data_IF_519038330485
#
_entry.id   IF_519038330485
#
_cell.length_a   1.000
_cell.length_b   1.000
_cell.length_c   1.000
_cell.angle_alpha   90.00
_cell.angle_beta   90.00
_cell.angle_gamma   90.00
#
_symmetry.space_group_name_H-M   'P 1'
#
loop_
_entity.id
_entity.type
_entity.pdbx_description
1 polymer ?
#
# COMPACT_ATOMS: atom_id res chain seq x y z
N UNK A 1 -26.44 7.89 26.80
CA UNK A 1 -25.47 8.13 27.02
C UNK A 1 -24.85 9.29 25.97
N UNK A 2 -24.65 10.36 26.28
CA UNK A 2 -24.10 11.41 24.87
C UNK A 2 -23.38 11.17 24.04
N UNK A 3 -23.60 10.66 22.95
CA UNK A 3 -22.47 10.44 21.76
C UNK A 3 -21.56 11.45 21.43
N UNK A 4 -21.85 12.88 21.91
CA UNK A 4 -21.07 13.86 21.99
C UNK A 4 -19.77 13.79 23.02
N UNK A 5 -18.42 12.93 22.37
CA UNK A 5 -16.80 13.67 22.49
C UNK A 5 -15.86 12.59 22.22
N UNK A 6 -15.11 12.85 21.37
CA UNK A 6 -13.38 12.38 20.65
C UNK A 6 -14.18 11.57 19.59
N UNK A 7 -14.18 12.29 17.95
CA UNK A 7 -13.61 11.45 17.15
C UNK A 7 -12.22 11.88 17.46
N UNK A 8 -11.67 10.47 17.37
CA UNK A 8 -10.14 10.76 17.00
C UNK A 8 -9.41 10.68 16.43
N UNK A 9 -8.45 11.91 16.18
CA UNK A 9 -7.50 12.00 14.28
C UNK A 9 -6.56 10.63 14.16
N UNK A 10 -6.80 9.61 13.86
CA UNK A 10 -5.63 8.53 13.52
C UNK A 10 -5.17 8.52 12.41
N UNK A 11 -3.97 8.84 11.77
CA UNK A 11 -3.06 8.59 10.62
C UNK A 11 -2.52 6.99 10.95
N UNK A 12 -2.30 6.21 9.92
CA UNK A 12 -1.80 4.76 10.07
C UNK A 12 -0.27 5.41 10.56
N UNK A 13 0.08 6.17 9.55
CA UNK A 13 1.84 6.76 9.85
C UNK A 13 1.99 6.85 11.19
N UNK A 14 1.18 7.16 12.20
CA UNK A 14 0.75 7.30 13.93
C UNK A 14 1.52 5.94 14.59
N UNK A 15 1.09 5.00 13.57
CA UNK A 15 0.91 2.86 14.10
C UNK A 15 2.02 2.88 14.02
N UNK A 16 3.10 3.10 13.22
CA UNK A 16 4.13 3.20 12.23
C UNK A 16 5.40 3.46 13.55
N UNK A 17 6.19 2.52 14.13
CA UNK A 17 6.65 2.71 15.07
C UNK A 17 8.01 3.15 14.60
N UNK A 18 9.17 3.87 15.30
CA UNK A 18 10.35 4.38 15.08
C UNK A 18 11.54 3.20 16.71
N UNK A 19 10.85 2.27 16.40
CA UNK A 19 11.44 1.66 17.72
C UNK A 19 12.71 1.67 18.08
N UNK A 20 13.14 2.48 19.40
CA UNK A 20 14.39 2.82 20.25
C UNK A 20 15.23 1.27 20.57
N UNK A 21 14.63 0.18 20.64
CA UNK A 21 14.65 -1.08 20.87
C UNK A 21 15.86 -1.48 20.21
N UNK A 22 16.90 -2.39 20.72
CA UNK A 22 17.25 -3.01 19.55
C UNK A 22 16.59 -3.95 19.11
N UNK A 23 16.63 -4.60 17.65
CA UNK A 23 16.01 -5.38 16.72
C UNK A 23 16.02 -6.50 17.46
N UNK A 24 16.88 -7.21 17.80
CA UNK A 24 17.18 -8.76 18.45
C UNK A 24 16.21 -8.94 19.40
N UNK A 25 15.92 -7.48 20.13
CA UNK A 25 14.62 -8.23 21.14
C UNK A 25 13.35 -8.09 20.68
N UNK A 26 12.93 -7.68 19.69
CA UNK A 26 11.35 -7.61 19.08
C UNK A 26 11.87 -8.72 18.41
N UNK A 27 12.45 -8.90 17.18
CA UNK A 27 11.89 -9.95 16.31
C UNK A 27 13.42 -11.21 16.43
N UNK A 28 13.56 -12.00 15.96
CA UNK A 28 14.24 -13.29 15.88
C UNK A 28 14.45 -13.46 14.05
N UNK A 29 15.69 -13.41 13.54
CA UNK A 29 16.39 -14.07 12.76
C UNK A 29 17.85 -14.05 12.61
N UNK A 30 18.24 -14.84 11.73
CA UNK A 30 19.63 -15.30 11.67
C UNK A 30 20.19 -14.96 10.43
N UNK A 31 21.26 -14.94 10.14
CA UNK A 31 22.05 -15.23 8.65
C UNK A 31 22.08 -16.15 7.53
N UNK A 32 21.14 -17.52 7.81
CA UNK A 32 20.79 -18.51 7.20
C UNK A 32 19.39 -17.87 6.58
N UNK A 33 18.77 -16.92 6.93
CA UNK A 33 17.18 -16.93 7.14
C UNK A 33 17.23 -15.49 5.80
N UNK A 34 18.75 -15.35 5.05
CA UNK A 34 18.91 -14.22 4.33
C UNK A 34 17.69 -14.60 2.80
N UNK A 35 16.71 -13.53 2.78
CA UNK A 35 16.28 -13.81 0.97
C UNK A 35 16.03 -13.02 0.05
N UNK A 36 16.86 -12.28 0.46
CA UNK A 36 17.12 -11.49 -0.45
C UNK A 36 18.37 -10.29 -0.91
N UNK A 37 18.95 -10.11 -1.42
CA UNK A 37 19.82 -8.75 -1.59
C UNK A 37 19.36 -7.57 -2.37
N UNK A 38 19.39 -6.53 -2.07
CA UNK A 38 18.65 -5.13 -2.39
C UNK A 38 20.25 -4.26 -3.10
N UNK A 39 19.98 -3.13 -3.83
CA UNK A 39 21.10 -1.72 -3.99
C UNK A 39 21.47 -1.73 -3.07
N UNK A 40 20.66 -1.34 -1.34
CA UNK A 40 21.28 -0.60 -0.57
C UNK A 40 21.33 -1.84 0.73
N UNK A 41 21.30 -2.79 0.99
CA UNK A 41 21.33 -3.89 2.10
C UNK A 41 21.18 -5.17 1.69
N UNK A 42 20.78 -6.07 2.45
CA UNK A 42 20.16 -7.29 2.81
C UNK A 42 19.06 -7.27 3.59
N UNK A 43 17.91 -8.96 2.78
CA UNK A 43 17.12 -8.38 3.19
C UNK A 43 16.70 -10.41 4.06
N UNK A 44 16.25 -10.24 5.23
CA UNK A 44 16.35 -11.23 6.11
C UNK A 44 14.67 -11.79 6.34
N UNK A 45 14.13 -13.08 6.24
CA UNK A 45 13.13 -13.49 7.23
C UNK A 45 13.06 -13.22 8.48
N UNK A 46 12.43 -12.41 9.52
CA UNK A 46 12.35 -12.48 10.60
C UNK A 46 10.66 -12.74 11.56
N UNK A 47 11.08 -13.03 12.84
CA UNK A 47 9.87 -13.65 13.60
C UNK A 47 9.59 -12.75 14.47
N UNK A 48 8.71 -11.75 14.46
CA UNK A 48 8.37 -11.08 15.69
C UNK A 48 7.85 -11.78 16.82
N UNK A 49 8.45 -11.43 18.30
CA UNK A 49 8.62 -12.45 18.90
C UNK A 49 7.50 -12.67 19.96
N UNK A 50 6.58 -11.70 19.81
CA UNK A 50 5.20 -11.68 20.87
C UNK A 50 4.08 -12.53 19.58
N UNK A 51 3.88 -11.82 18.86
CA UNK A 51 2.56 -12.20 17.86
C UNK A 51 3.20 -13.37 16.87
N UNK A 52 4.25 -13.47 16.85
CA UNK A 52 4.85 -14.67 16.29
C UNK A 52 4.53 -14.61 14.92
N UNK A 53 4.10 -13.53 14.02
CA UNK A 53 4.40 -13.19 12.60
C UNK A 53 5.25 -13.25 12.19
N UNK A 54 5.53 -13.39 10.62
CA UNK A 54 6.70 -13.64 9.68
C UNK A 54 6.70 -12.21 9.12
N UNK A 55 8.29 -11.93 9.03
CA UNK A 55 8.63 -10.24 8.25
C UNK A 55 9.62 -10.43 7.85
N UNK A 56 9.65 -9.47 6.93
CA UNK A 56 10.83 -9.36 6.17
C UNK A 56 11.69 -8.41 7.01
N UNK A 57 12.76 -8.49 6.99
CA UNK A 57 14.03 -7.34 7.82
C UNK A 57 14.70 -6.88 6.75
N UNK A 58 14.71 -5.61 6.27
CA UNK A 58 15.73 -4.86 5.26
C UNK A 58 16.85 -4.02 5.87
N UNK A 59 17.85 -4.73 5.82
CA UNK A 59 18.84 -4.47 6.74
C UNK A 59 20.17 -3.22 5.87
N UNK A 60 19.97 -2.43 5.98
CA UNK A 60 20.59 -1.09 5.12
C UNK A 60 22.12 -0.72 6.01
N UNK A 61 23.13 -0.37 5.73
CA UNK A 61 23.92 0.07 6.48
C UNK A 61 24.27 1.31 6.20
N UNK A 62 24.73 2.35 6.79
CA UNK A 62 24.43 3.84 6.84
C UNK A 62 25.95 4.25 5.99
N UNK A 63 27.25 3.50 6.13
CA UNK A 63 28.20 4.42 5.21
C UNK A 63 27.93 4.21 4.00
N UNK A 64 27.09 3.66 3.25
CA UNK A 64 26.53 3.52 2.05
C UNK A 64 25.79 4.37 1.66
N UNK A 65 25.19 5.18 2.85
CA UNK A 65 24.17 6.23 2.49
C UNK A 65 24.74 7.57 1.94
N UNK A 66 25.26 7.60 0.60
CA UNK A 66 24.97 8.80 -0.33
C UNK A 66 23.48 8.95 -0.43
N UNK A 67 22.48 8.54 -0.28
CA UNK A 67 21.13 8.37 -0.39
C UNK A 67 20.19 8.66 0.36
N UNK A 68 21.22 8.85 1.88
CA UNK A 68 19.81 9.71 2.55
C UNK A 68 18.42 10.08 2.31
N UNK A 69 18.64 11.08 1.56
CA UNK A 69 17.22 11.12 1.43
C UNK A 69 16.35 10.66 0.54
N UNK A 70 16.94 9.78 -0.29
CA UNK A 70 15.90 8.68 -1.08
C UNK A 70 15.57 7.55 -0.13
N UNK A 71 16.18 7.06 0.90
CA UNK A 71 15.68 6.31 2.02
C UNK A 71 14.77 6.95 2.90
N UNK A 72 15.00 8.14 3.18
CA UNK A 72 13.85 8.68 3.91
C UNK A 72 12.47 9.07 2.96
N UNK A 73 13.22 9.64 1.82
CA UNK A 73 11.90 9.66 0.83
C UNK A 73 10.71 8.04 0.46
N UNK A 74 11.73 6.96 0.50
CA UNK A 74 11.31 5.98 0.65
C UNK A 74 10.26 5.45 1.74
N UNK A 75 11.05 5.56 3.04
CA UNK A 75 10.19 5.16 3.99
C UNK A 75 8.77 6.12 4.09
N UNK A 76 8.64 7.47 3.69
CA UNK A 76 8.02 8.74 3.86
C UNK A 76 6.88 8.21 3.04
N UNK A 77 7.35 7.81 1.78
CA UNK A 77 6.03 7.33 0.90
C UNK A 77 5.03 5.99 1.49
N UNK A 78 6.22 4.89 2.10
CA UNK A 78 5.77 3.88 2.42
C UNK A 78 4.98 3.96 4.05
N UNK A 79 5.00 4.76 4.64
CA UNK A 79 4.52 5.58 5.46
C UNK A 79 2.66 5.84 5.45
N UNK A 80 2.99 6.88 4.24
CA UNK A 80 1.90 7.24 3.79
C UNK A 80 0.55 6.42 3.14
N UNK A 81 1.06 5.35 2.02
CA UNK A 81 0.13 4.71 1.69
C UNK A 81 -0.14 3.60 2.29
N UNK A 82 -1.67 3.20 1.46
CA UNK A 82 -2.63 2.10 2.13
C UNK A 82 -3.25 1.36 1.29
N UNK A 83 -2.74 0.71 1.17
CA UNK A 83 -3.18 -0.09 -0.44
C UNK A 83 -2.95 -1.71 -0.14
N UNK A 84 -4.08 -2.59 -0.41
CA UNK A 84 -4.07 -4.05 -0.51
C UNK A 84 -2.87 -4.72 -1.56
N UNK A 85 -2.20 -3.63 -2.37
CA UNK A 85 -1.73 -4.46 -3.20
C UNK A 85 -0.25 -3.30 -3.73
N UNK A 86 0.09 -2.88 -2.33
CA UNK A 86 1.55 -2.28 -2.10
C UNK A 86 2.18 -2.54 -0.71
N UNK A 87 3.52 -2.94 -0.57
CA UNK A 87 4.02 -3.54 0.69
C UNK A 87 3.93 -2.30 1.52
N UNK A 88 3.68 -3.08 2.45
CA UNK A 88 3.60 -2.54 4.04
C UNK A 88 5.06 -2.20 4.73
N UNK A 89 5.36 -1.45 5.38
CA UNK A 89 5.95 -1.01 5.99
C UNK A 89 5.19 -0.81 7.72
N UNK A 90 5.82 -1.79 8.92
CA UNK A 90 5.57 -2.14 9.79
C UNK A 90 5.81 -1.02 10.84
N UNK A 91 7.17 -1.57 10.96
CA UNK A 91 8.12 -0.44 12.03
C UNK A 91 9.45 0.02 11.10
N UNK A 92 10.14 0.68 11.66
CA UNK A 92 11.36 1.24 11.23
C UNK A 92 12.87 0.92 13.05
N UNK A 93 13.75 0.18 12.59
CA UNK A 93 14.77 0.38 13.59
C UNK A 93 15.94 1.26 13.44
N UNK A 94 17.13 2.01 14.28
CA UNK A 94 18.32 2.56 14.15
C UNK A 94 19.05 2.21 15.30
N UNK A 95 20.13 1.70 14.74
CA UNK A 95 21.56 1.30 15.54
C UNK A 95 22.71 2.18 14.97
N UNK A 96 23.82 2.09 15.28
CA UNK A 96 25.04 3.24 15.18
C UNK A 96 25.25 3.09 13.60
N UNK A 97 25.28 1.77 12.76
CA UNK A 97 25.99 1.52 11.66
C UNK A 97 24.75 1.35 10.89
N UNK A 98 23.22 1.03 10.89
CA UNK A 98 22.62 0.55 10.19
C UNK A 98 21.15 0.68 10.47
N UNK A 99 20.25 0.95 9.31
CA UNK A 99 18.58 1.63 9.61
C UNK A 99 18.45 0.09 9.38
N UNK A 100 17.05 -0.80 9.59
CA UNK A 100 16.40 -1.50 9.79
C UNK A 100 15.11 -1.23 9.12
N UNK A 101 14.29 -1.89 8.21
CA UNK A 101 13.04 -1.60 7.91
C UNK A 101 12.38 -2.65 7.83
N UNK A 102 11.07 -2.93 8.79
CA UNK A 102 10.36 -4.00 8.78
C UNK A 102 9.15 -3.78 8.01
N UNK A 103 9.15 -5.26 6.81
CA UNK A 103 8.36 -5.15 6.00
C UNK A 103 7.33 -6.30 5.62
N UNK A 104 6.38 -6.57 5.24
CA UNK A 104 5.73 -7.51 4.69
C UNK A 104 6.00 -8.69 3.96
N UNK A 105 6.41 -9.69 4.34
CA UNK A 105 7.30 -10.93 3.55
C UNK A 105 6.27 -11.11 2.63
N UNK A 106 6.79 -10.98 1.49
CA UNK A 106 6.22 -12.27 -0.04
C UNK A 106 7.19 -13.30 -0.09
N UNK A 107 6.19 -14.24 -0.31
CA UNK A 107 6.90 -15.35 -0.62
C UNK A 107 6.36 -16.35 -1.65
N UNK A 108 5.86 -15.45 -2.52
CA UNK A 108 5.30 -16.05 -4.01
C UNK A 108 6.64 -16.33 -5.24
N UNK A 109 7.43 -15.44 -4.91
CA UNK A 109 8.29 -14.73 -6.28
C UNK A 109 7.81 -13.36 -6.85
N UNK A 110 8.62 -13.34 -7.80
CA UNK A 110 7.79 -11.65 -8.74
C UNK A 110 7.21 -12.81 -10.03
N UNK A 111 6.41 -11.66 -10.31
CA UNK A 111 6.08 -11.46 -11.93
C UNK A 111 6.98 -12.21 -12.82
N UNK A 112 8.13 -11.49 -12.89
CA UNK A 112 9.18 -11.79 -14.13
C UNK A 112 9.48 -13.33 -13.97
N UNK A 113 9.81 -13.40 -12.69
CA UNK A 113 10.46 -15.52 -12.38
C UNK A 113 8.98 -16.14 -13.35
N UNK A 114 7.92 -15.78 -12.59
CA UNK A 114 6.49 -16.63 -13.32
C UNK A 114 6.49 -16.67 -15.22
N UNK A 115 6.58 -15.41 -15.77
CA UNK A 115 6.66 -15.17 -16.71
C UNK A 115 8.08 -16.27 -17.47
N UNK A 116 9.39 -16.12 -16.62
CA UNK A 116 10.20 -17.18 -17.68
C UNK A 116 9.58 -18.26 -17.47
N UNK A 117 9.80 -18.93 -16.41
CA UNK A 117 8.59 -20.50 -16.27
C UNK A 117 8.31 -20.67 -17.08
N UNK A 118 7.14 -19.78 -17.59
CA UNK A 118 5.80 -20.17 -18.37
C UNK A 118 6.27 -19.94 -20.03
N UNK A 119 7.09 -19.19 -20.45
CA UNK A 119 7.23 -18.21 -21.50
C UNK A 119 6.15 -17.29 -21.68
N UNK A 120 5.24 -17.51 -21.28
CA UNK A 120 3.97 -16.20 -21.35
C UNK A 120 2.97 -16.57 -20.37
N UNK A 121 2.20 -16.44 -20.02
CA UNK A 121 0.19 -16.45 -19.07
C UNK A 121 -0.81 -16.19 -20.01
N UNK A 122 -1.45 -17.19 -19.29
CA UNK A 122 -2.97 -17.22 -20.06
C UNK A 122 -3.40 -15.85 -19.70
N UNK A 123 -4.40 -15.43 -20.78
CA UNK A 123 -4.82 -13.61 -20.73
C UNK A 123 -5.38 -13.92 -19.42
N UNK A 124 -6.35 -14.62 -18.93
CA UNK A 124 -7.01 -14.83 -17.46
C UNK A 124 -6.23 -14.67 -16.42
N UNK A 125 -4.78 -15.16 -16.16
CA UNK A 125 -3.84 -14.78 -15.24
C UNK A 125 -3.47 -13.84 -15.53
N UNK A 126 -2.95 -13.10 -16.91
CA UNK A 126 -2.52 -11.76 -17.37
C UNK A 126 -3.23 -10.32 -16.41
N UNK A 127 -4.80 -10.79 -16.79
CA UNK A 127 -5.47 -9.51 -16.50
C UNK A 127 -5.67 -9.74 -14.87
N UNK A 128 -5.75 -10.85 -13.96
CA UNK A 128 -5.92 -11.05 -12.82
C UNK A 128 -4.55 -9.91 -11.80
N UNK A 129 -3.47 -10.18 -12.88
CA UNK A 129 -1.74 -9.21 -12.28
C UNK A 129 -2.43 -8.46 -12.36
N UNK A 130 -2.95 -7.79 -13.81
CA UNK A 130 -2.62 -6.55 -14.12
C UNK A 130 -3.64 -5.31 -13.78
N UNK A 131 -4.92 -6.32 -13.49
CA UNK A 131 -5.50 -5.46 -12.67
C UNK A 131 -5.28 -4.51 -11.13
N UNK A 132 -4.85 -5.57 -10.36
CA UNK A 132 -3.98 -5.65 -9.31
C UNK A 132 -2.73 -4.37 -8.91
N UNK A 133 -2.25 -4.41 -9.89
CA UNK A 133 -0.82 -3.56 -10.65
C UNK A 133 -1.50 -1.96 -10.87
N UNK A 134 -2.59 -2.32 -11.83
CA UNK A 134 -2.86 -1.02 -12.34
C UNK A 134 -3.76 -0.42 -10.81
N UNK A 135 -4.45 -0.97 -10.64
CA UNK A 135 -5.17 -0.24 -8.58
C UNK A 135 -3.89 0.63 -7.95
N UNK A 136 -2.73 -0.05 -7.96
CA UNK A 136 -1.45 0.45 -7.13
C UNK A 136 -0.92 1.62 -8.06
N UNK A 137 -0.88 1.34 -9.24
CA UNK A 137 -0.93 2.77 -9.88
C UNK A 137 -1.91 3.61 -9.68
N UNK A 138 -2.80 3.80 -10.06
CA UNK A 138 -3.82 4.05 -9.96
C UNK A 138 -4.08 5.16 -8.32
N UNK A 139 -4.11 4.31 -7.38
CA UNK A 139 -3.64 4.49 -5.79
C UNK A 139 -2.42 5.55 -5.74
N UNK A 140 -1.39 5.69 -5.77
CA UNK A 140 -0.43 6.43 -5.46
C UNK A 140 -0.53 7.43 -6.33
N UNK A 141 -0.82 7.39 -7.58
CA UNK A 141 -0.97 8.95 -8.76
C UNK A 141 -1.89 9.54 -7.81
N UNK A 142 -3.21 9.15 -6.96
CA UNK A 142 -3.85 10.15 -6.71
C UNK A 142 -2.98 10.92 -5.14
N UNK A 143 -1.96 10.51 -4.71
CA UNK A 143 -1.18 11.40 -3.50
C UNK A 143 0.18 11.85 -4.92
N UNK A 144 0.14 12.12 -5.93
CA UNK A 144 0.59 12.86 -6.71
C UNK A 144 1.99 12.23 -6.81
N UNK A 145 2.39 11.00 -6.45
CA UNK A 145 3.61 10.14 -6.33
C UNK A 145 3.74 9.61 -8.08
N UNK A 146 4.64 9.49 -8.52
CA UNK A 146 5.44 8.98 -10.02
C UNK A 146 6.38 7.33 -9.16
N UNK A 147 6.20 6.30 -9.35
CA UNK A 147 6.98 5.06 -9.40
C UNK A 147 8.55 5.39 -10.05
N UNK A 148 8.25 5.44 -11.41
CA UNK A 148 9.69 5.63 -12.08
C UNK A 148 10.70 4.02 -12.66
N UNK A 149 10.04 3.26 -11.59
CA UNK A 149 10.83 2.00 -12.20
C UNK A 149 10.06 1.15 -11.65
N UNK A 150 8.82 0.98 -12.58
CA UNK A 150 7.62 0.09 -12.82
C UNK A 150 7.92 -1.25 -13.79
N UNK A 151 7.95 -2.34 -13.47
CA UNK A 151 8.68 -3.45 -14.31
C UNK A 151 8.34 -5.08 -12.97
N UNK A 152 8.17 -5.92 -13.85
CA UNK A 152 7.72 -7.41 -13.81
C UNK A 152 8.18 -7.81 -11.91
N UNK A 153 9.78 -7.15 -12.11
CA UNK A 153 10.42 -8.22 -10.56
C UNK A 153 10.09 -7.04 -9.51
N UNK A 154 9.65 -5.94 -9.57
CA UNK A 154 9.14 -4.86 -8.44
C UNK A 154 7.99 -5.81 -8.03
N UNK A 155 7.02 -6.33 -8.49
CA UNK A 155 5.72 -7.13 -8.35
C UNK A 155 5.92 -8.49 -7.89
N UNK A 156 5.61 -8.74 -6.34
CA UNK A 156 6.12 -9.94 -5.90
C UNK A 156 4.01 -10.63 -5.35
N UNK A 157 4.46 -11.52 -5.50
CA UNK A 157 3.34 -12.41 -4.71
C UNK A 157 3.65 -12.59 -3.27
N UNK A 158 2.22 -12.62 -2.63
CA UNK A 158 2.65 -12.55 -0.67
C UNK A 158 2.63 -14.40 -1.00
N UNK A 159 1.68 -15.21 -1.60
CA UNK A 159 2.16 -16.32 -1.72
C UNK A 159 1.85 -17.08 -2.80
N UNK A 160 2.93 -18.22 -2.81
CA UNK A 160 3.03 -19.08 -4.20
C UNK A 160 1.87 -19.54 -4.46
N UNK A 161 1.52 -19.35 -5.86
CA UNK A 161 0.62 -20.07 -6.85
C UNK A 161 -0.64 -18.89 -6.45
N UNK A 162 -0.54 -18.02 -5.85
CA UNK A 162 -1.75 -17.05 -5.38
C UNK A 162 -1.33 -15.94 -6.38
N UNK A 163 -2.30 -16.05 -7.80
CA UNK A 163 -2.34 -14.71 -8.33
C UNK A 163 -3.04 -13.13 -7.61
N UNK A 164 -4.03 -13.73 -6.90
CA UNK A 164 -4.87 -12.59 -6.49
C UNK A 164 -4.02 -11.63 -5.20
N UNK A 165 -2.50 -12.26 -4.89
CA UNK A 165 -1.65 -11.44 -3.79
C UNK A 165 -0.74 -10.79 -4.21
N UNK A 166 -0.72 -9.98 -5.57
CA UNK A 166 -0.19 -8.96 -5.81
C UNK A 166 0.32 -7.88 -5.20
N UNK A 167 1.78 -7.72 -5.10
CA UNK A 167 2.16 -6.93 -3.99
C UNK A 167 3.33 -5.71 -4.74
N UNK A 168 3.36 -4.65 -4.60
CA UNK A 168 4.43 -3.53 -5.62
C UNK A 168 5.75 -3.48 -3.96
N UNK A 169 6.75 -3.47 -4.39
CA UNK A 169 7.39 -3.35 -3.28
C UNK A 169 8.77 -2.33 -3.42
N UNK A 170 8.93 -1.71 -4.39
CA UNK A 170 10.10 -0.82 -4.04
C UNK A 170 10.05 0.56 -4.55
N UNK A 171 9.26 1.86 -3.76
CA UNK A 171 9.71 2.80 -3.78
C UNK A 171 11.07 3.67 -3.61
N UNK A 172 12.17 3.04 -4.27
CA UNK A 172 13.05 3.80 -3.65
C UNK A 172 13.94 4.45 -4.65
N UNK A 173 13.35 4.68 -6.18
CA UNK A 173 13.27 6.23 -6.93
C UNK A 173 12.07 6.62 -6.70
N UNK A 174 11.12 6.06 -6.48
CA UNK A 174 9.64 6.56 -6.27
C UNK A 174 10.07 8.55 -6.21
N UNK A 175 9.17 9.41 -6.11
CA UNK A 175 9.42 10.54 -6.23
C UNK A 175 7.85 11.46 -6.26
N UNK A 176 7.32 12.45 -5.29
CA UNK A 176 6.18 13.44 -5.67
C UNK A 176 6.35 14.12 -6.88
N UNK A 177 5.30 14.70 -7.59
CA UNK A 177 5.59 14.86 -8.82
C UNK A 177 4.39 16.15 -8.76
N UNK A 178 4.46 17.47 -8.53
CA UNK A 178 3.87 18.37 -8.80
C UNK A 178 3.31 19.05 -9.87
N UNK A 179 4.63 19.04 -11.08
CA UNK A 179 4.48 19.57 -12.20
C UNK A 179 5.27 18.70 -13.03
N UNK A 180 6.49 18.86 -13.89
CA UNK A 180 7.35 17.83 -14.21
C UNK A 180 8.71 17.52 -13.66
N UNK A 181 8.89 15.91 -14.24
CA UNK A 181 10.48 16.16 -13.36
C UNK A 181 11.14 15.53 -14.66
N UNK A 182 12.27 16.26 -13.86
CA UNK A 182 14.17 16.12 -15.16
C UNK A 182 14.52 14.97 -15.00
N UNK A 183 14.66 14.03 -14.33
CA UNK A 183 15.93 12.93 -14.18
C UNK A 183 15.14 12.50 -14.78
N UNK A 184 16.45 11.68 -15.51
CA UNK A 184 16.09 10.33 -15.96
C UNK A 184 16.53 9.04 -15.37
N UNK A 185 15.43 8.38 -15.04
CA UNK A 185 15.36 7.25 -14.24
C UNK A 185 14.67 5.68 -14.69
N UNK A 186 14.86 4.38 -14.43
CA UNK A 186 13.56 3.37 -15.19
C UNK A 186 15.10 2.49 -15.55
N UNK A 187 14.12 1.31 -15.54
CA UNK A 187 15.25 -0.15 -16.29
C UNK A 187 14.60 0.00 -17.89
N UNK A 188 15.42 0.10 -18.78
CA UNK A 188 15.82 0.63 -20.03
C UNK A 188 14.76 -0.39 -20.80
N UNK A 189 14.20 -1.55 -20.21
CA UNK A 189 12.99 -2.34 -21.07
C UNK A 189 11.60 -1.46 -21.06
N UNK A 190 11.43 -0.64 -19.76
CA UNK A 190 10.09 -0.37 -18.99
C UNK A 190 9.83 1.33 -19.52
N UNK A 191 10.99 1.57 -19.24
CA UNK A 191 11.04 3.15 -19.61
C UNK A 191 10.42 3.97 -20.40
N UNK A 192 9.57 5.06 -20.21
CA UNK A 192 9.10 6.01 -21.23
C UNK A 192 9.74 6.50 -22.03
N UNK A 193 9.59 6.96 -23.71
CA UNK A 193 10.34 7.91 -24.17
C UNK A 193 10.21 8.95 -23.52
N UNK A 194 9.54 9.82 -23.30
CA UNK A 194 9.55 11.50 -22.72
C UNK A 194 10.38 10.98 -21.17
N UNK A 195 10.42 10.24 -20.84
CA UNK A 195 11.53 10.22 -19.80
C UNK A 195 13.09 10.49 -19.97
N UNK A 196 13.65 9.79 -21.12
CA UNK A 196 14.49 9.92 -22.10
C UNK A 196 14.78 11.12 -22.29
N UNK A 197 13.65 11.90 -23.00
CA UNK A 197 13.61 13.37 -23.27
C UNK A 197 13.75 14.55 -22.12
N UNK A 198 13.48 14.04 -20.62
CA UNK A 198 14.02 14.74 -19.61
C UNK A 198 12.74 15.85 -19.01
N UNK A 199 12.01 15.14 -19.51
CA UNK A 199 10.19 16.39 -19.10
C UNK A 199 8.97 15.50 -19.43
N UNK A 200 8.73 14.70 -17.88
CA UNK A 200 7.80 13.74 -18.10
C UNK A 200 7.18 14.19 -17.14
N UNK A 201 5.41 13.57 -16.72
CA UNK A 201 4.99 13.34 -15.34
C UNK A 201 4.46 11.75 -15.08
N UNK A 202 3.37 11.82 -14.35
CA UNK A 202 2.92 10.54 -13.79
C UNK A 202 2.52 9.26 -14.95
N UNK A 203 2.29 9.67 -16.14
CA UNK A 203 1.66 8.85 -16.98
C UNK A 203 3.34 8.05 -17.88
N UNK A 204 4.31 8.31 -17.07
CA UNK A 204 5.33 7.14 -17.63
C UNK A 204 5.01 5.93 -16.78
N UNK A 205 4.71 5.75 -15.53
CA UNK A 205 4.08 4.97 -15.11
C UNK A 205 2.88 3.47 -16.14
N UNK A 206 2.38 4.56 -16.52
CA UNK A 206 0.74 4.17 -17.66
C UNK A 206 1.75 3.35 -18.91
N UNK A 207 2.77 3.63 -19.34
CA UNK A 207 3.85 3.13 -20.32
C UNK A 207 4.25 1.71 -20.06
N UNK A 208 4.79 1.81 -18.56
CA UNK A 208 5.78 1.35 -18.03
C UNK A 208 4.62 -0.07 -17.97
N UNK A 209 3.49 -0.05 -17.19
CA UNK A 209 2.18 -0.98 -16.88
C UNK A 209 2.06 -1.68 -18.54
N UNK A 210 2.18 -0.97 -19.32
CA UNK A 210 1.64 -1.31 -21.15
C UNK A 210 2.72 -2.39 -21.57
N UNK A 211 3.70 -1.65 -20.82
CA UNK A 211 5.05 -2.89 -21.39
C UNK A 211 5.08 -3.94 -20.55
N UNK A 212 4.89 -3.52 -19.29
CA UNK A 212 4.52 -4.91 -18.53
C UNK A 212 3.77 -5.96 -18.66
N UNK A 213 2.70 -5.41 -19.27
CA UNK A 213 1.34 -6.31 -19.67
C UNK A 213 1.52 -6.81 -21.16
N UNK A 214 2.54 -6.28 -21.77
CA UNK A 214 3.11 -6.73 -23.14
C UNK A 214 3.53 -8.49 -22.94
N UNK A 215 4.39 -8.19 -21.94
CA UNK A 215 5.73 -8.77 -21.90
C UNK A 215 5.01 -10.23 -20.92
N UNK A 216 3.92 -9.95 -20.14
CA UNK A 216 3.83 -11.12 -19.34
C UNK A 216 2.52 -11.91 -20.62
N UNK A 217 1.99 -10.80 -21.53
CA UNK A 217 1.27 -12.27 -22.71
C UNK A 217 1.99 -12.66 -23.73
N UNK A 218 3.23 -12.47 -23.67
CA UNK A 218 4.28 -13.08 -24.94
C UNK A 218 5.37 -12.96 -24.20
N UNK A 219 5.90 -12.87 -23.38
CA UNK A 219 7.47 -12.98 -22.43
C UNK A 219 8.95 -12.66 -23.42
N UNK A 220 8.70 -11.45 -23.92
CA UNK A 220 9.43 -10.73 -24.65
C UNK A 220 9.27 -8.87 -24.61
N UNK A 221 10.23 -8.29 -24.52
CA UNK A 221 9.56 -7.10 -24.53
C UNK A 221 9.44 -6.37 -26.13
N UNK A 222 8.74 -5.42 -25.93
CA UNK A 222 8.08 -4.78 -27.14
C UNK A 222 8.61 -3.91 -28.28
N UNK A 223 10.45 -3.77 -27.26
CA UNK A 223 11.37 -2.91 -28.21
C UNK A 223 12.57 -3.28 -27.25
N UNK A 224 13.23 -4.03 -28.49
CA UNK A 224 14.40 -4.98 -28.53
C UNK A 224 15.82 -4.22 -29.06
N UNK A 225 16.77 -4.56 -28.57
CA UNK A 225 18.25 -4.55 -29.22
C UNK A 225 19.04 -4.84 -28.35
N UNK A 226 20.78 -5.00 -28.93
CA UNK A 226 21.21 -6.25 -28.69
C UNK A 226 22.25 -5.31 -27.33
N UNK A 227 22.11 -4.09 -27.01
CA UNK A 227 22.39 -3.44 -26.31
C UNK A 227 21.67 -2.05 -25.26
N UNK A 228 22.12 -1.68 -24.37
CA UNK A 228 21.08 -0.27 -23.81
C UNK A 228 21.17 0.80 -24.93
N UNK A 229 21.94 1.25 -25.49
CA UNK A 229 21.58 2.37 -26.74
C UNK A 229 20.36 2.36 -27.91
N UNK A 230 20.77 0.73 -28.65
CA UNK A 230 19.78 0.27 -29.30
C UNK A 230 18.27 0.33 -28.85
N UNK A 231 18.31 -0.54 -27.03
CA UNK A 231 16.72 -0.60 -26.74
C UNK A 231 16.35 0.81 -26.38
N UNK A 232 17.26 2.07 -26.40
CA UNK A 232 16.31 3.08 -26.29
C UNK A 232 16.40 4.21 -27.58
N UNK A 233 16.76 3.61 -28.12
CA UNK A 233 16.40 4.46 -29.73
C UNK A 233 15.28 3.24 -30.27
N UNK A 234 14.89 1.82 -29.73
CA UNK A 234 13.61 1.47 -30.54
C UNK A 234 12.66 2.16 -29.27
N UNK A 235 12.91 2.41 -28.06
CA UNK A 235 12.09 2.64 -27.51
C UNK A 235 11.23 4.37 -27.89
N UNK A 236 12.42 5.41 -29.09
CA UNK A 236 12.14 6.42 -28.70
C UNK A 236 11.54 6.39 -30.40
N UNK A 237 11.95 5.93 -31.35
CA UNK A 237 11.55 5.74 -32.85
C UNK A 237 11.15 4.75 -33.09
N UNK A 238 11.12 3.13 -32.39
CA UNK A 238 10.01 2.18 -32.78
C UNK A 238 8.70 2.17 -32.66
N UNK A 239 7.96 1.24 -33.50
CA UNK A 239 6.31 0.94 -33.51
C UNK A 239 6.05 -0.12 -32.50
N UNK A 240 5.03 -0.24 -32.07
CA UNK A 240 4.51 -1.21 -31.17
C UNK A 240 4.18 -1.97 -32.34
N UNK A 241 4.81 -3.74 -32.13
CA UNK A 241 4.49 -4.70 -33.39
C UNK A 241 4.06 -5.70 -32.08
N UNK A 242 2.85 -6.85 -32.82
CA UNK A 242 2.38 -7.82 -31.93
C UNK A 242 2.83 -9.12 -33.06
N UNK A 243 4.06 -9.27 -33.24
CA UNK A 243 4.40 -10.09 -34.44
C UNK A 243 4.69 -11.63 -33.43
N UNK A 244 4.47 -12.44 -33.64
CA UNK A 244 4.89 -14.02 -33.37
C UNK A 244 3.65 -14.90 -32.79
N UNK A 245 4.04 -16.66 -32.82
CA UNK A 245 3.14 -16.95 -32.32
C UNK A 245 1.94 -16.80 -31.84
N UNK A 246 2.57 -16.38 -30.19
CA UNK A 246 1.70 -16.24 -28.89
C UNK A 246 1.04 -15.13 -29.23
N UNK A 247 1.20 -14.00 -30.32
CA UNK A 247 -0.15 -13.05 -30.52
C UNK A 247 -1.13 -13.11 -31.35
N UNK A 248 -1.40 -14.99 -32.22
CA UNK A 248 -2.16 -15.19 -32.86
C UNK A 248 -3.87 -15.39 -32.37
N UNK A 249 -3.54 -15.82 -31.22
CA UNK A 249 -4.57 -16.43 -30.22
C UNK A 249 -5.13 -14.76 -29.37
N UNK A 250 -4.65 -13.68 -29.22
CA UNK A 250 -4.87 -12.53 -28.63
C UNK A 250 -6.25 -11.74 -29.70
N UNK A 251 -7.02 -11.49 -29.22
CA UNK A 251 -7.62 -10.46 -29.22
C UNK A 251 -7.49 -9.42 -29.68
N UNK A 252 -7.99 -8.55 -30.62
CA UNK A 252 -7.74 -7.03 -31.22
C UNK A 252 -7.82 -6.42 -30.03
N UNK A 253 -9.21 -6.59 -29.36
CA UNK A 253 -9.40 -5.28 -28.37
C UNK A 253 -8.30 -5.30 -27.47
N UNK A 254 -7.87 -6.55 -27.09
CA UNK A 254 -6.37 -6.64 -26.00
C UNK A 254 -5.14 -5.58 -26.86
N UNK A 255 -5.05 -6.07 -28.11
CA UNK A 255 -3.80 -5.17 -28.76
C UNK A 255 -3.85 -3.94 -28.37
N UNK A 256 -5.48 -3.29 -28.47
CA UNK A 256 -5.73 -2.07 -28.75
C UNK A 256 -5.48 -1.33 -27.27
N UNK A 257 -5.99 -2.19 -26.21
CA UNK A 257 -5.80 -1.58 -25.11
C UNK A 257 -4.41 -1.37 -24.73
N UNK A 258 -3.49 -2.25 -24.84
CA UNK A 258 -1.82 -1.92 -24.71
C UNK A 258 -1.74 -0.64 -25.74
N UNK A 259 -1.97 -0.87 -26.75
CA UNK A 259 -1.97 0.16 -27.76
C UNK A 259 -2.43 1.88 -27.11
N UNK A 260 -3.20 1.94 -26.21
CA UNK A 260 -3.53 2.92 -25.12
C UNK A 260 -2.63 3.32 -24.23
N UNK A 261 -1.75 2.33 -24.16
CA UNK A 261 -0.58 2.76 -22.94
C UNK A 261 0.35 3.20 -23.72
N UNK A 262 0.83 2.54 -24.38
CA UNK A 262 1.97 2.35 -25.18
C UNK A 262 2.14 3.60 -26.29
N UNK A 263 1.84 4.32 -26.35
CA UNK A 263 1.67 5.43 -27.07
C UNK A 263 2.45 6.78 -26.21
N UNK A 264 2.08 7.88 -27.30
CA UNK A 264 2.40 9.01 -26.57
C UNK A 264 1.78 9.57 -25.46
N UNK A 265 2.58 10.45 -25.03
CA UNK A 265 2.52 10.93 -23.92
C UNK A 265 0.66 11.67 -23.46
N UNK A 266 0.70 12.35 -24.58
CA UNK A 266 -0.59 12.98 -24.78
C UNK A 266 -2.08 12.31 -24.70
N UNK A 267 -1.78 10.89 -25.96
CA UNK A 267 -2.67 10.26 -25.98
C UNK A 267 -2.75 9.77 -24.99
N UNK A 268 -2.18 9.03 -24.17
CA UNK A 268 -1.97 7.66 -23.19
C UNK A 268 -3.00 8.30 -22.37
N UNK A 269 -3.81 7.04 -22.03
CA UNK A 269 -5.01 7.15 -21.02
C UNK A 269 -3.94 7.31 -19.22
N UNK A 270 -5.36 7.89 -18.42
CA UNK A 270 -4.93 7.69 -17.12
C UNK A 270 -5.31 6.34 -16.86
N UNK A 271 -4.71 6.08 -15.15
CA UNK A 271 -5.33 4.56 -14.86
C UNK A 271 -6.54 4.26 -14.19
N UNK A 272 -7.60 5.61 -13.82
CA UNK A 272 -8.39 5.31 -14.21
C UNK A 272 -9.49 4.97 -15.20
N UNK A 273 -9.15 5.44 -16.29
CA UNK A 273 -9.46 5.10 -17.68
C UNK A 273 -9.55 3.93 -17.89
N UNK A 274 -8.14 3.46 -17.84
CA UNK A 274 -7.90 2.14 -17.75
C UNK A 274 -8.32 1.20 -17.30
N UNK A 275 -8.78 1.50 -15.85
CA UNK A 275 -9.35 0.63 -14.80
C UNK A 275 -11.01 0.30 -15.04
N UNK A 276 -11.52 2.03 -15.35
CA UNK A 276 -13.03 1.41 -16.21
C UNK A 276 -13.40 0.72 -17.77
N UNK A 277 -12.10 0.51 -18.68
CA UNK A 277 -12.08 0.29 -19.48
C UNK A 277 -12.95 -1.58 -19.73
N UNK A 278 -13.28 -1.80 -20.95
CA UNK A 278 -14.39 -2.50 -20.90
C UNK A 278 -13.87 -3.72 -20.37
N UNK A 279 -12.50 -4.49 -20.54
CA UNK A 279 -12.19 -5.50 -20.48
C UNK A 279 -11.40 -5.66 -19.73
N UNK A 280 -11.20 -4.70 -18.82
CA UNK A 280 -10.66 -4.88 -17.50
C UNK A 280 -12.02 -5.02 -16.31
N UNK A 281 -13.25 -4.31 -16.84
CA UNK A 281 -14.36 -4.74 -15.96
C UNK A 281 -14.76 -6.19 -16.07
N UNK A 282 -14.65 -6.86 -17.34
CA UNK A 282 -14.64 -8.15 -17.65
C UNK A 282 -14.63 -9.01 -17.03
N UNK A 283 -13.19 -8.57 -16.80
CA UNK A 283 -11.91 -10.01 -16.33
C UNK A 283 -12.14 -9.51 -14.63
N UNK A 284 -12.11 -8.47 -13.88
CA UNK A 284 -12.83 -7.80 -12.96
C UNK A 284 -13.74 -8.39 -12.12
N UNK A 285 -14.67 -8.76 -12.71
CA UNK A 285 -16.00 -9.30 -12.27
C UNK A 285 -15.59 -10.89 -12.14
N UNK A 286 -14.48 -11.66 -13.18
CA UNK A 286 -14.33 -13.03 -12.55
C UNK A 286 -13.59 -13.34 -11.37
N UNK A 287 -13.04 -12.28 -10.98
CA UNK A 287 -12.10 -12.27 -9.53
C UNK A 287 -12.47 -11.65 -8.27
N UNK A 288 -13.24 -10.45 -8.16
CA UNK A 288 -13.95 -10.01 -6.88
C UNK A 288 -15.19 -10.84 -6.67
N UNK A 289 -15.21 -11.09 -5.69
CA UNK A 289 -16.72 -11.61 -4.22
C UNK A 289 -16.65 -11.18 -3.83
N UNK A 290 -17.77 -10.92 -3.30
CA UNK A 290 -18.46 -9.87 -2.35
C UNK A 290 -18.81 -11.22 -0.81
N UNK A 291 -18.00 -11.08 0.12
CA UNK A 291 -17.92 -12.03 1.21
C UNK A 291 -18.83 -11.39 2.35
N UNK A 292 -19.66 -10.04 1.74
CA UNK A 292 -20.42 -10.02 2.91
C UNK A 292 -19.82 -9.40 4.40
N UNK A 293 -18.64 -9.39 4.78
CA UNK A 293 -18.15 -9.35 5.89
C UNK A 293 -18.96 -7.40 6.60
N UNK A 294 -19.10 -6.74 5.65
CA UNK A 294 -19.89 -5.42 6.01
C UNK A 294 -20.98 -4.97 6.44
N UNK A 295 -21.33 -4.55 7.32
CA UNK A 295 -23.19 -4.58 7.53
C UNK A 295 -23.41 -3.28 8.05
N UNK A 296 -24.73 -2.92 8.05
CA UNK A 296 -24.62 -2.32 9.45
C UNK A 296 -24.90 -2.52 10.62
N UNK A 297 -24.71 -3.51 10.39
CA UNK A 297 -24.96 -3.99 12.48
C UNK A 297 -23.30 -3.57 12.60
N UNK A 298 -22.37 -3.60 11.44
CA UNK A 298 -20.92 -4.07 11.83
C UNK A 298 -20.40 -2.39 12.03
N UNK A 299 -21.22 -1.53 11.40
CA UNK A 299 -20.85 -0.03 11.83
C UNK A 299 -21.64 0.07 12.93
N UNK A 300 -23.12 -0.16 12.93
CA UNK A 300 -23.53 -0.03 14.76
C UNK A 300 -22.55 -0.55 15.77
N UNK A 301 -22.35 -1.39 15.91
CA UNK A 301 -21.06 -1.79 16.47
C UNK A 301 -19.68 -1.16 17.15
N UNK A 302 -19.35 -0.83 15.25
CA UNK A 302 -17.63 -0.16 15.70
C UNK A 302 -18.21 1.34 16.18
N UNK A 303 -19.11 2.09 15.97
CA UNK A 303 -19.68 3.76 16.35
C UNK A 303 -19.18 3.44 17.81
N UNK A 304 -19.60 2.43 18.46
CA UNK A 304 -20.44 1.90 19.89
C UNK A 304 -18.85 1.51 20.82
N UNK A 305 -18.01 1.10 19.91
CA UNK A 305 -16.86 0.81 20.38
C UNK A 305 -16.41 1.93 21.51
N UNK A 306 -15.40 2.02 22.32
CA UNK A 306 -14.46 3.06 23.11
C UNK A 306 -13.61 2.87 22.45
N UNK A 307 -13.08 4.41 22.03
CA UNK A 307 -11.93 4.72 21.65
C UNK A 307 -10.91 4.07 21.52
N UNK A 308 -10.48 3.14 23.04
CA UNK A 308 -9.25 2.30 23.10
C UNK A 308 -9.53 1.29 22.53
N UNK A 309 -10.46 0.66 22.33
CA UNK A 309 -11.11 -0.54 21.34
C UNK A 309 -10.62 -0.86 19.66
N UNK A 310 -11.06 0.75 19.53
CA UNK A 310 -10.74 0.98 18.07
C UNK A 310 -9.31 1.20 17.76
N UNK A 311 -8.82 2.15 18.49
CA UNK A 311 -7.35 2.40 18.28
C UNK A 311 -6.67 0.72 18.06
N UNK A 312 -7.04 0.27 19.06
CA UNK A 312 -6.38 -1.39 19.46
C UNK A 312 -6.59 -2.42 18.18
N UNK A 313 -7.52 -2.10 17.52
CA UNK A 313 -8.25 -2.72 16.12
C UNK A 313 -7.80 -2.49 15.11
N UNK A 314 -7.20 -0.91 14.74
CA UNK A 314 -7.02 -0.31 13.96
C UNK A 314 -5.13 -0.66 14.38
N UNK A 315 -4.16 -0.48 15.10
CA UNK A 315 -3.44 -0.54 15.04
C UNK A 315 -3.17 -2.47 14.67
N UNK A 316 -3.90 -3.35 15.09
CA UNK A 316 -4.11 -4.43 15.00
C UNK A 316 -4.06 -4.52 13.40
N UNK A 317 -4.55 -4.19 12.74
CA UNK A 317 -5.41 -4.12 11.17
C UNK A 317 -3.82 -4.15 10.36
N UNK A 318 -3.13 -3.15 10.65
CA UNK A 318 -2.03 -2.35 10.13
C UNK A 318 -1.03 -3.19 10.09
N UNK A 319 -0.80 -4.40 11.28
CA UNK A 319 0.25 -5.29 11.83
C UNK A 319 -0.65 -6.69 11.44
N UNK A 320 -1.48 -7.09 10.73
CA UNK A 320 -1.95 -8.28 10.49
C UNK A 320 -1.21 -8.64 9.13
N UNK A 321 -0.98 -10.15 8.93
CA UNK A 321 -0.51 -10.47 7.73
C UNK A 321 -1.29 -10.54 6.28
N UNK A 322 -1.23 -9.86 5.15
CA UNK A 322 -2.05 -9.50 4.36
C UNK A 322 -2.67 -11.41 4.08
N UNK A 323 -2.18 -11.98 3.84
CA UNK A 323 -2.34 -13.45 3.33
C UNK A 323 -3.41 -14.05 4.65
N UNK A 324 -3.63 -13.19 5.59
CA UNK A 324 -4.71 -13.22 6.27
C UNK A 324 -6.14 -12.89 5.90
N UNK A 325 -5.78 -11.54 5.48
CA UNK A 325 -6.73 -10.63 4.83
C UNK A 325 -7.74 -10.74 3.63
N UNK A 326 -7.61 -11.65 2.98
CA UNK A 326 -7.65 -11.83 1.44
C UNK A 326 -9.23 -11.75 1.60
N UNK A 327 -10.66 -12.14 2.48
CA UNK A 327 -11.48 -11.91 2.76
C UNK A 327 -11.88 -10.26 2.79
N UNK A 328 -11.02 -9.86 3.47
CA UNK A 328 -11.26 -8.16 3.67
C UNK A 328 -10.81 -7.34 2.46
N UNK A 329 -9.70 -8.31 1.77
CA UNK A 329 -8.72 -7.31 0.34
C UNK A 329 -10.60 -7.67 -0.58
N UNK A 330 -10.99 -8.57 -0.62
CA UNK A 330 -12.13 -9.00 -1.69
C UNK A 330 -13.22 -8.09 -1.45
N UNK A 331 -13.59 -8.05 -0.48
CA UNK A 331 -14.91 -7.11 0.11
C UNK A 331 -14.18 -5.82 -0.33
N UNK A 332 -13.35 -5.37 0.31
CA UNK A 332 -13.07 -3.70 0.02
C UNK A 332 -13.02 -3.32 -1.42
N UNK A 333 -12.08 -4.17 -1.99
CA UNK A 333 -12.08 -3.84 -3.62
C UNK A 333 -13.74 -4.20 -4.48
N UNK A 334 -14.65 -4.93 -3.63
CA UNK A 334 -15.90 -4.96 -4.28
C UNK A 334 -16.79 -3.81 -4.15
N UNK A 335 -16.80 -2.94 -2.81
CA UNK A 335 -17.10 -1.79 -2.35
C UNK A 335 -16.77 -0.24 -3.07
N UNK A 336 -15.07 -0.99 -3.25
CA UNK A 336 -14.30 0.50 -4.39
C UNK A 336 -14.72 0.28 -5.78
N UNK A 337 -15.90 0.40 -5.98
CA UNK A 337 -16.16 0.18 -7.59
C UNK A 337 -15.80 1.10 -8.56
N UNK A 338 -14.87 2.79 -7.88
CA UNK A 338 -14.14 3.97 -8.65
C UNK A 338 -12.64 3.24 -8.77
N UNK A 339 -12.82 1.84 -8.03
CA UNK A 339 -11.16 1.74 -8.14
C UNK A 339 -10.03 2.63 -7.72
N UNK A 340 -9.90 3.83 -7.12
CA UNK A 340 -9.33 4.26 -6.39
C UNK A 340 -8.67 4.43 -5.22
N UNK A 341 -8.72 3.12 -4.96
CA UNK A 341 -8.39 2.67 -3.57
C UNK A 341 -8.31 3.13 -2.07
N UNK A 342 -9.98 4.20 -2.21
CA UNK A 342 -10.09 5.15 -1.20
C UNK A 342 -11.83 4.02 -1.23
N UNK A 343 -12.77 3.95 -0.24
CA UNK A 343 -14.01 4.23 -0.36
C UNK A 343 -14.39 5.29 0.00
N UNK A 344 -15.72 5.41 -1.01
CA UNK A 344 -16.52 7.16 -0.48
C UNK A 344 -17.54 6.52 0.14
N UNK A 345 -18.11 7.55 0.72
CA UNK A 345 -19.64 7.52 1.58
C UNK A 345 -21.27 6.76 0.55
N UNK A 346 -20.52 7.49 -0.47
CA UNK A 346 -21.62 6.95 -2.21
C UNK A 346 -21.56 5.78 -2.13
N UNK A 347 -20.31 5.07 -2.15
CA UNK A 347 -20.15 4.01 -3.05
C UNK A 347 -20.29 2.77 -1.12
N UNK A 348 -20.00 3.29 -0.32
CA UNK A 348 -20.31 2.79 1.21
C UNK A 348 -21.98 2.08 1.11
N UNK A 349 -22.59 3.18 0.81
CA UNK A 349 -24.11 3.72 0.69
C UNK A 349 -24.88 2.93 -0.42
N UNK A 350 -24.19 2.89 -1.44
CA UNK A 350 -24.36 2.17 -2.08
C UNK A 350 -24.41 0.37 -2.02
N UNK A 351 -23.19 0.18 -1.63
CA UNK A 351 -23.19 -1.17 -1.08
C UNK A 351 -23.79 -2.14 -0.33
N UNK A 352 -24.13 -1.17 0.98
CA UNK A 352 -24.84 -1.36 2.40
C UNK A 352 -26.53 -0.93 1.89
N UNK A 353 -27.22 -0.72 0.68
CA UNK A 353 -28.37 -0.76 0.73
C UNK A 353 -28.88 0.37 1.39
N UNK A 354 -28.56 1.48 2.35
CA UNK A 354 -28.95 2.58 2.95
C UNK A 354 -28.83 4.36 2.06
N UNK A 355 -29.93 5.04 2.69
CA UNK A 355 -29.43 6.10 2.40
C UNK A 355 -27.95 7.06 2.40
N UNK A 356 -27.60 7.68 1.96
CA UNK A 356 -26.16 8.47 2.45
C UNK A 356 -26.01 9.13 3.89
N UNK A 357 -26.94 9.48 4.01
CA UNK A 357 -27.36 10.50 4.68
C UNK A 357 -27.27 9.41 6.55
N UNK A 358 -27.49 8.17 6.25
CA UNK A 358 -27.29 7.39 7.41
C UNK A 358 -25.67 6.86 7.41
N UNK A 359 -25.17 6.73 6.80
CA UNK A 359 -23.77 6.87 6.67
C UNK A 359 -22.75 8.16 6.94
N UNK A 360 -23.85 9.26 6.80
CA UNK A 360 -22.83 10.27 6.98
C UNK A 360 -23.03 10.44 8.11
N UNK A 361 -23.70 9.94 8.88
CA UNK A 361 -23.82 10.59 10.38
C UNK A 361 -22.82 9.53 10.94
N UNK A 362 -22.40 8.14 10.74
CA UNK A 362 -21.44 7.57 11.17
C UNK A 362 -20.09 8.04 10.80
N UNK A 363 -19.79 8.79 9.05
CA UNK A 363 -18.30 8.77 9.08
C UNK A 363 -17.83 9.28 9.80
N UNK A 364 -17.97 10.40 10.78
CA UNK A 364 -16.99 10.67 11.95
C UNK A 364 -16.21 9.74 12.86
N UNK A 365 -16.92 8.57 12.65
CA UNK A 365 -15.91 7.18 13.30
C UNK A 365 -15.52 6.26 12.30
N UNK A 366 -16.12 6.46 11.54
CA UNK A 366 -15.44 5.34 9.80
C UNK A 366 -14.27 5.93 9.69
N UNK A 367 -13.96 7.19 9.27
CA UNK A 367 -13.27 7.86 8.69
C UNK A 367 -11.90 8.73 9.92
N UNK A 368 -11.05 7.68 10.11
CA UNK A 368 -10.76 8.12 12.05
C UNK A 368 -9.10 9.31 11.42
N UNK A 369 -8.42 9.20 9.96
CA UNK A 369 -8.04 10.46 9.65
C UNK A 369 -8.38 11.98 8.97
N UNK A 370 -10.14 11.43 8.92
CA UNK A 370 -10.89 12.76 8.35
C UNK A 370 -10.72 13.39 6.70
N UNK A 371 -9.81 12.00 6.15
CA UNK A 371 -9.79 12.04 5.06
C UNK A 371 -11.00 12.49 3.83
N UNK A 372 -12.11 12.14 4.29
CA UNK A 372 -13.43 12.10 3.72
C UNK A 372 -13.61 10.43 3.13
N UNK A 373 -12.59 10.03 3.19
CA UNK A 373 -12.62 8.35 2.71
C UNK A 373 -12.58 7.41 3.57
N UNK A 374 -12.82 6.61 3.09
CA UNK A 374 -12.80 5.11 3.83
C UNK A 374 -11.46 4.45 3.96
N UNK A 375 -10.24 4.19 4.34
CA UNK A 375 -9.37 4.03 3.88
C UNK A 375 -8.93 2.17 4.11
N UNK A 376 -7.87 1.54 3.43
CA UNK A 376 -7.96 0.09 3.53
C UNK A 376 -7.90 -0.27 4.97
N UNK A 377 -6.84 -0.07 5.93
CA UNK A 377 -7.09 -0.70 7.26
C UNK A 377 -7.63 0.11 8.05
N UNK A 378 -8.76 1.52 7.90
CA UNK A 378 -9.42 1.38 8.68
C UNK A 378 -10.71 0.25 8.20
N UNK A 379 -10.76 -0.06 6.95
CA UNK A 379 -11.69 -0.80 6.54
C UNK A 379 -11.83 -2.23 7.46
N UNK A 380 -10.46 -2.64 7.51
CA UNK A 380 -9.88 -3.79 7.80
C UNK A 380 -10.16 -3.86 9.25
N UNK A 381 -9.98 -3.10 10.26
CA UNK A 381 -9.62 -2.74 11.48
C UNK A 381 -11.55 -2.92 12.04
N UNK A 382 -12.38 -2.87 10.94
CA UNK A 382 -13.97 -2.48 11.34
C UNK A 382 -14.60 -3.88 11.14
N UNK A 383 -13.98 -4.62 10.21
CA UNK A 383 -14.35 -5.94 9.74
C UNK A 383 -13.46 -6.85 10.22
N UNK A 384 -12.68 -6.86 11.32
CA UNK A 384 -12.24 -7.67 11.96
C UNK A 384 -12.94 -9.11 13.20
N UNK A 385 -13.00 -9.81 13.24
CA UNK A 385 -13.84 -10.73 13.89
C UNK A 385 -13.52 -10.73 15.49
N UNK A 386 -14.42 -11.44 16.30
CA UNK A 386 -13.45 -11.23 17.85
C UNK A 386 -12.62 -12.83 17.67
N UNK A 387 -12.48 -13.65 16.69
CA UNK A 387 -11.67 -14.62 16.58
C UNK A 387 -10.52 -14.36 15.92
N UNK A 388 -10.26 -13.10 15.49
CA UNK A 388 -9.25 -12.71 14.40
C UNK A 388 -8.51 -11.95 15.67
N UNK A 389 -9.24 -11.19 16.60
CA UNK A 389 -8.09 -10.19 17.61
C UNK A 389 -7.87 -10.84 18.57
N UNK A 390 -8.72 -11.56 19.28
CA UNK A 390 -8.34 -12.27 21.04
C UNK A 390 -7.26 -13.56 20.93
N UNK A 391 -6.72 -13.83 19.72
CA UNK A 391 -5.51 -14.20 19.33
C UNK A 391 -3.71 -13.23 19.55
N UNK A 392 -4.72 -11.84 19.42
CA UNK A 392 -3.47 -10.75 19.37
C UNK A 392 -3.69 -9.79 20.27
N UNK A 393 -4.32 -10.27 21.40
CA UNK A 393 -4.29 -9.13 22.46
C UNK A 393 -3.29 -8.69 23.44
N UNK A 394 -2.43 -9.53 23.71
CA UNK A 394 -1.67 -9.09 24.20
C UNK A 394 -0.48 -8.69 23.40
N UNK A 395 -0.25 -8.37 22.23
CA UNK A 395 0.61 -7.67 20.94
C UNK A 395 -0.60 -6.38 21.35
N UNK A 396 -1.26 -6.39 21.08
CA UNK A 396 -2.52 -5.14 21.02
C UNK A 396 -1.90 -4.03 21.75
N UNK A 397 -1.96 -5.07 23.39
CA UNK A 397 -1.95 -4.41 24.62
C UNK A 397 0.00 -4.16 25.05
N UNK A 398 0.10 -4.61 24.71
CA UNK A 398 1.76 -4.04 24.06
C UNK A 398 2.07 -3.13 23.54
N UNK A 399 1.78 -2.57 22.58
CA UNK A 399 1.79 -1.22 21.79
C UNK A 399 0.90 -0.31 22.62
N UNK A 400 -0.35 -0.54 23.28
CA UNK A 400 -1.11 0.20 23.84
C UNK A 400 -0.59 0.94 25.28
N UNK A 401 0.54 0.16 25.83
CA UNK A 401 0.85 0.27 27.40
C UNK A 401 2.33 0.69 27.17
N UNK A 402 2.87 0.58 25.71
CA UNK A 402 4.19 1.13 25.37
C UNK A 402 5.53 0.70 26.57
N UNK A 403 5.18 -0.55 27.03
CA UNK A 403 5.82 -1.17 28.39
C UNK A 403 5.55 -0.67 29.31
N UNK A 404 4.80 0.18 30.02
CA UNK A 404 4.37 0.38 30.94
C UNK A 404 3.32 -0.87 31.56
N UNK A 405 3.51 -1.67 31.21
CA UNK A 405 2.61 -3.04 31.63
C UNK A 405 1.01 -2.26 31.65
N UNK A 406 0.65 -1.36 31.40
CA UNK A 406 -0.90 -0.86 31.83
C UNK A 406 -0.89 0.63 31.03
N UNK A 407 -2.02 0.42 30.67
CA UNK A 407 -2.30 1.65 29.48
C UNK A 407 -2.72 2.62 30.31
N UNK A 408 -1.73 3.60 30.17
CA UNK A 408 -1.84 4.78 30.66
C UNK A 408 -2.37 6.03 30.23
N UNK A 409 -2.79 7.49 30.03
CA UNK A 409 -2.18 8.58 29.80
C UNK A 409 -1.05 8.93 28.92
N UNK A 410 -0.19 8.75 29.82
CA UNK A 410 1.11 8.71 29.33
C UNK A 410 1.44 7.80 28.04
N UNK A 411 1.26 6.62 28.18
CA UNK A 411 1.43 5.92 27.54
C UNK A 411 0.62 5.75 26.02
N UNK A 412 -0.29 6.14 25.88
CA UNK A 412 -1.14 7.10 24.97
C UNK A 412 -1.01 8.13 23.86
N UNK A 413 -0.37 9.23 25.04
CA UNK A 413 0.17 9.96 24.46
C UNK A 413 1.36 9.82 23.65
N UNK A 414 2.24 9.17 23.97
CA UNK A 414 3.37 8.70 23.73
C UNK A 414 3.29 7.87 22.25
N UNK A 415 2.20 7.21 22.03
CA UNK A 415 1.64 6.56 20.72
C UNK A 415 2.00 7.69 19.73
N UNK A 416 1.08 8.91 20.15
CA UNK A 416 1.27 10.38 19.19
C UNK A 416 2.19 11.19 18.95
N UNK A 417 2.76 11.17 19.94
CA UNK A 417 3.84 12.18 19.96
C UNK A 417 5.18 11.94 19.04
N UNK A 418 5.37 10.81 18.95
CA UNK A 418 6.24 9.93 18.52
C UNK A 418 6.29 10.36 16.92
N UNK A 419 5.78 10.88 16.51
CA UNK A 419 5.49 11.21 14.71
C UNK A 419 5.62 12.59 14.86
N UNK A 420 5.28 13.51 15.80
CA UNK A 420 5.18 15.29 15.33
C UNK A 420 6.17 15.97 14.80
N UNK A 421 7.69 14.93 14.67
CA UNK A 421 8.64 15.46 13.75
C UNK A 421 9.05 15.54 12.74
N UNK A 422 7.66 15.40 11.69
CA UNK A 422 7.76 15.53 10.30
C UNK A 422 7.29 16.56 9.81
N UNK A 423 7.00 17.39 10.09
CA UNK A 423 6.52 19.03 9.83
C UNK A 423 7.73 19.66 9.64
N UNK A 424 9.09 19.45 9.54
CA UNK A 424 10.21 20.63 9.74
C UNK A 424 10.79 21.02 8.37
N UNK A 425 9.84 19.64 7.42
CA UNK A 425 10.92 19.67 5.96
C UNK A 425 10.04 19.61 4.99
N UNK A 426 8.89 19.54 5.21
CA UNK A 426 7.24 19.30 4.13
C UNK A 426 7.18 21.17 3.38
N UNK A 427 7.03 21.72 3.86
CA UNK A 427 6.62 23.25 4.26
C UNK A 427 6.64 24.10 2.90
N UNK A 428 8.01 23.54 2.30
CA UNK A 428 8.45 24.45 0.96
C UNK A 428 7.82 23.98 -0.29
N UNK A 429 6.51 23.62 -0.18
CA UNK A 429 6.08 23.94 -1.80
C UNK A 429 4.44 23.98 -1.66
N UNK A 430 3.91 24.97 -2.24
CA UNK A 430 2.88 25.84 -1.50
C UNK A 430 1.57 25.73 -2.51
N UNK A 431 1.36 24.48 -3.15
CA UNK A 431 -0.01 23.68 -3.98
C UNK A 431 -0.73 23.00 -3.24
N UNK A 432 -0.42 22.45 -2.03
CA UNK A 432 -0.70 21.40 -1.20
C UNK A 432 -2.35 21.83 -0.25
N UNK A 433 -2.56 23.09 -0.27
CA UNK A 433 -3.47 23.52 0.26
C UNK A 433 -5.14 22.69 -0.01
N UNK A 434 -5.10 22.24 -1.12
CA UNK A 434 -6.78 21.59 -1.37
C UNK A 434 -6.49 20.06 -1.61
N UNK A 435 -5.53 19.78 -1.24
CA UNK A 435 -5.54 18.00 -1.05
C UNK A 435 -4.86 17.45 0.38
N UNK A 436 -3.86 18.17 0.37
CA UNK A 436 -3.26 18.44 2.16
C UNK A 436 -3.88 18.93 3.03
N UNK A 437 -4.84 19.49 2.89
CA UNK A 437 -5.90 20.66 4.12
C UNK A 437 -5.86 19.94 5.37
N UNK A 438 -5.57 18.63 5.54
CA UNK A 438 -5.98 17.74 6.77
C UNK A 438 -4.58 17.57 7.95
N UNK A 439 -3.24 17.84 6.88
CA UNK A 439 -2.35 17.72 7.59
C UNK A 439 -1.77 19.55 8.50
N UNK A 440 -2.63 20.40 8.38
CA UNK A 440 -1.96 21.54 8.51
C UNK A 440 -3.19 22.83 9.03
N UNK A 441 -4.25 22.09 9.68
CA UNK A 441 -4.61 23.18 10.67
C UNK A 441 -5.29 22.68 11.78
N UNK A 442 -4.52 23.11 13.34
CA UNK A 442 -4.86 22.70 14.39
C UNK A 442 -4.18 21.36 14.95
N UNK A 443 -2.80 21.73 15.40
CA UNK A 443 -2.75 20.72 16.64
C UNK A 443 -3.79 20.32 17.06
N UNK A 444 -4.31 18.92 16.42
CA UNK A 444 -5.81 18.13 17.41
C UNK A 444 -4.85 17.54 18.71
N UNK A 445 -5.19 18.72 19.35
CA UNK A 445 -4.93 18.03 20.79
C UNK A 445 -6.16 16.60 20.37
N UNK A 446 -5.78 15.76 20.73
CA UNK A 446 -6.23 14.60 21.01
C UNK A 446 -6.21 14.63 22.53
N UNK A 447 -7.63 14.73 22.92
CA UNK A 447 -7.93 14.79 24.29
C UNK A 447 -7.99 13.53 24.85
N UNK A 448 -6.68 12.92 25.19
CA UNK A 448 -5.93 11.68 25.90
C UNK A 448 -6.88 11.70 27.34
N UNK A 449 -6.87 12.87 27.50
CA UNK A 449 -7.98 12.76 29.03
C UNK A 449 -9.75 12.36 28.51
N UNK A 450 -9.97 12.66 27.55
CA UNK A 450 -11.74 12.15 27.09
C UNK A 450 -11.20 10.59 26.62
N UNK A 451 -10.06 10.40 25.86
CA UNK A 451 -10.52 8.67 25.68
C UNK A 451 -9.82 7.74 27.22
N UNK A 452 -9.46 8.48 28.21
CA UNK A 452 -9.07 7.55 29.42
C UNK A 452 -9.66 8.28 30.10
N UNK A 453 -10.69 7.21 31.03
CA UNK A 453 -11.15 7.99 32.07
C UNK A 453 -10.43 7.05 33.55
N UNK A 454 -9.67 5.96 33.20
CA UNK A 454 -9.13 5.70 34.20
C UNK A 454 -7.63 4.27 33.26
N UNK A 455 -6.14 4.23 33.56
CA UNK A 455 -5.40 3.33 33.84
C UNK A 455 -6.05 1.99 33.51
N UNK A 456 -5.73 1.34 32.59
CA UNK A 456 -6.01 -0.20 31.98
C UNK A 456 -5.28 -1.06 32.25
N UNK A 457 -4.90 -2.18 33.20
CA UNK A 457 -4.32 -3.50 32.95
C UNK A 457 -4.49 -4.19 31.91
N UNK A 458 -4.16 -5.69 31.82
CA UNK A 458 -4.42 -6.40 30.76
C UNK A 458 -5.40 -7.34 31.00
N UNK A 459 -6.38 -7.46 32.28
CA UNK A 459 -7.54 -8.00 32.52
C UNK A 459 -8.64 -7.32 32.16
N UNK A 460 -8.80 -5.56 32.54
CA UNK A 460 -9.65 -4.90 31.95
C UNK A 460 -9.54 -4.27 30.59
N UNK A 461 -8.08 -4.47 30.21
CA UNK A 461 -8.07 -4.53 28.47
C UNK A 461 -8.88 -5.62 27.91
N UNK A 462 -8.00 -6.86 28.40
CA UNK A 462 -8.88 -8.06 27.67
C UNK A 462 -10.77 -8.08 28.12
N UNK A 463 -11.29 -7.37 29.31
CA UNK A 463 -12.62 -7.15 29.06
C UNK A 463 -13.06 -6.28 28.38
N UNK A 464 -12.47 -5.12 27.89
CA UNK A 464 -12.85 -4.15 27.41
C UNK A 464 -12.63 -4.69 25.74
N UNK A 465 -11.98 -5.62 25.20
CA UNK A 465 -12.43 -5.78 23.74
C UNK A 465 -12.95 -7.30 23.67
N UNK A 466 -13.42 -8.09 24.97
CA UNK A 466 -14.48 -9.15 24.98
C UNK A 466 -16.15 -8.35 24.47
#
# INVERSE_FOLDING_TARGET
>A
MDIKSTAFHLYKQTLIRKNTQPIGQIYSYEQKDKIGQGAYGSVYKAIHKVSKQVRAVKVINKLNIKYKERLLSEITIMELLDHPSILRLYETFEDAEYLYMVLEICQGGDVFDKVLEKGSLPVEDAFKIYIQYMRAVNYYQGFKIVHRDLKPENFLFQKKNDLSSLTLIDFGIAKRCIDKLKTKSGTAYYVAPEVLDGLYDHKCDVWSAGVVLYVILCGYPPFYGENEKEILTEIKTGTLQFDGDEWQGISQEIKDFIRSQVCTAEKRLLPKDLLSHKIITQYNQKFIQDNKLLSMITLNQWVKYHPIRRLALFYLATQLDSSELVNQKNCFFFINTSQTGLITQQELSTYLKVNKQDVQKLWPYIDCNSNGYLDYFEFVAMTLTQQEYVKQLQFMFDFLSQQDKVISQKSIKSIFDQNANFNNKWDSISDTKNQLALVNQHEQQINVKNILEKDMDFNAFKALMQ
#
